data_IF_575761753930
#
_entry.id   IF_575761753930
#
_cell.length_a   1.000
_cell.length_b   1.000
_cell.length_c   1.000
_cell.angle_alpha   90.00
_cell.angle_beta   90.00
_cell.angle_gamma   90.00
#
_symmetry.space_group_name_H-M   'P 1'
#
loop_
_entity.id
_entity.type
_entity.pdbx_description
1 polymer ?
#
# COMPACT_ATOMS: atom_id res chain seq x y z
N UNK A 1 8.74 9.90 20.31
CA UNK A 1 8.76 8.55 20.19
C UNK A 1 7.65 8.08 19.03
N UNK A 2 7.89 6.92 18.24
CA UNK A 2 6.83 7.07 16.94
C UNK A 2 5.47 7.59 17.23
N UNK A 3 4.89 6.53 18.37
CA UNK A 3 3.49 6.77 18.76
C UNK A 3 2.68 8.53 19.38
N UNK A 4 4.03 9.42 19.43
CA UNK A 4 3.11 10.45 19.39
C UNK A 4 3.36 11.47 18.69
N UNK A 5 4.11 11.05 17.78
CA UNK A 5 3.92 11.61 16.45
C UNK A 5 3.02 10.81 15.62
N UNK A 6 2.44 9.79 15.61
CA UNK A 6 0.96 9.51 14.89
C UNK A 6 -0.36 9.46 15.40
N UNK A 7 -0.21 10.10 16.61
CA UNK A 7 -1.10 10.63 17.79
C UNK A 7 -2.64 11.37 17.24
N UNK A 8 -1.87 12.54 16.02
CA UNK A 8 -2.70 13.72 15.19
C UNK A 8 -3.39 12.85 14.66
N UNK A 9 -2.95 11.32 13.92
CA UNK A 9 -3.54 10.77 12.61
C UNK A 9 -4.50 9.92 13.44
N UNK A 10 -4.89 9.68 14.72
CA UNK A 10 -5.83 8.58 15.55
C UNK A 10 -5.11 7.29 15.13
N UNK A 11 -4.23 6.66 14.88
CA UNK A 11 -3.14 5.71 14.70
C UNK A 11 -3.30 4.45 15.60
N UNK A 12 -3.92 3.32 15.28
CA UNK A 12 -4.14 2.36 16.47
C UNK A 12 -3.04 1.48 16.35
N UNK A 13 -2.80 0.86 17.55
CA UNK A 13 -1.61 -0.48 17.41
C UNK A 13 -2.22 -1.98 16.58
N UNK A 14 -1.77 -2.30 15.56
CA UNK A 14 -2.24 -3.92 15.43
C UNK A 14 -2.43 -4.61 16.87
N UNK A 15 -3.02 -5.48 16.81
CA UNK A 15 -2.93 -6.76 18.18
C UNK A 15 -2.35 -7.78 16.71
N UNK A 16 -1.74 -9.14 17.71
CA UNK A 16 -0.55 -9.86 17.23
C UNK A 16 -1.36 -10.38 15.83
N UNK A 17 -2.65 -10.76 16.24
CA UNK A 17 -3.64 -11.45 15.02
C UNK A 17 -3.87 -10.89 14.02
N UNK A 18 -4.09 -9.44 14.12
CA UNK A 18 -4.20 -8.69 13.28
C UNK A 18 -3.03 -8.42 11.95
N UNK A 19 -2.04 -8.02 13.21
CA UNK A 19 -0.38 -7.98 12.48
C UNK A 19 -0.25 -9.07 11.17
N UNK A 20 -0.49 -10.63 12.14
CA UNK A 20 -0.62 -11.95 11.05
C UNK A 20 -1.42 -11.57 9.68
N UNK A 21 -2.86 -11.56 10.20
CA UNK A 21 -3.69 -11.26 8.82
C UNK A 21 -3.28 -10.28 7.90
N UNK A 22 -2.84 -9.15 8.37
CA UNK A 22 -2.22 -8.25 7.35
C UNK A 22 -1.14 -8.22 6.55
N UNK A 23 0.00 -9.11 7.35
CA UNK A 23 0.94 -9.78 6.26
C UNK A 23 0.40 -10.87 5.23
N UNK A 24 -0.68 -11.66 6.18
CA UNK A 24 -0.97 -12.73 5.01
C UNK A 24 -1.70 -12.53 3.65
N UNK A 25 -2.45 -11.62 3.87
CA UNK A 25 -3.65 -10.77 3.10
C UNK A 25 -2.92 -10.21 1.76
N UNK A 26 -1.45 -10.10 1.72
CA UNK A 26 -0.36 -9.40 0.47
C UNK A 26 -0.76 -10.87 0.02
N UNK A 27 -0.52 -12.18 -0.16
CA UNK A 27 -0.36 -13.26 -0.44
C UNK A 27 -1.88 -13.69 -0.78
N UNK A 28 -3.07 -13.33 -0.31
CA UNK A 28 -4.61 -13.34 -0.60
C UNK A 28 -5.28 -12.44 -1.37
N UNK A 29 -4.90 -11.48 -1.91
CA UNK A 29 -4.93 -10.41 -2.94
C UNK A 29 -5.94 -11.19 -3.94
N UNK A 30 -7.43 -10.64 -3.57
CA UNK A 30 -9.06 -11.34 -4.21
C UNK A 30 -9.01 -12.27 -4.44
N UNK A 31 -8.52 -13.60 -3.52
CA UNK A 31 -8.90 -14.59 -3.48
C UNK A 31 -10.03 -14.50 -2.06
N UNK A 32 -11.57 -14.71 -2.12
CA UNK A 32 -12.38 -15.16 -1.60
C UNK A 32 -12.29 -15.82 -0.39
N UNK A 33 -11.83 -15.79 0.77
CA UNK A 33 -11.87 -16.56 2.07
C UNK A 33 -12.64 -15.61 3.60
N UNK A 34 -12.63 -16.29 4.36
CA UNK A 34 -12.92 -16.07 5.96
C UNK A 34 -11.67 -15.28 6.57
N UNK A 35 -11.60 -14.40 7.31
CA UNK A 35 -10.77 -14.21 7.80
C UNK A 35 -10.36 -14.77 9.22
N UNK A 36 -11.55 -15.37 9.62
CA UNK A 36 -11.42 -16.77 11.06
C UNK A 36 -10.42 -18.11 10.30
N UNK A 37 -11.05 -18.43 9.01
CA UNK A 37 -10.48 -19.38 8.88
C UNK A 37 -8.80 -19.40 8.49
N UNK A 38 -8.22 -18.27 8.23
CA UNK A 38 -6.57 -17.57 7.95
C UNK A 38 -6.40 -17.83 9.53
N UNK A 39 -6.92 -17.01 10.19
CA UNK A 39 -6.33 -16.95 12.01
C UNK A 39 -5.86 -18.31 12.16
N UNK A 40 -7.59 -19.19 12.31
CA UNK A 40 -7.03 -20.71 12.55
C UNK A 40 -5.92 -21.62 11.88
N UNK A 41 -5.42 -21.37 10.87
CA UNK A 41 -4.52 -22.25 10.27
C UNK A 41 -3.19 -21.06 10.77
N UNK A 42 -3.26 -20.28 11.80
CA UNK A 42 -1.65 -19.64 11.91
C UNK A 42 -0.95 -20.91 12.07
N UNK A 43 -1.14 -21.96 13.14
CA UNK A 43 -0.06 -22.75 13.03
C UNK A 43 0.55 -23.90 12.37
N UNK A 44 -0.38 -23.52 11.20
CA UNK A 44 -0.23 -24.59 10.20
C UNK A 44 0.14 -24.57 8.92
N UNK A 45 0.08 -23.25 8.42
CA UNK A 45 0.05 -22.98 7.35
C UNK A 45 1.38 -21.26 7.18
N UNK A 46 2.46 -21.53 6.77
CA UNK A 46 3.07 -20.23 7.00
C UNK A 46 2.40 -18.85 5.88
N UNK A 47 2.83 -17.63 6.69
CA UNK A 47 2.50 -16.59 6.11
C UNK A 47 2.92 -16.28 4.42
N UNK A 48 3.67 -16.99 3.99
CA UNK A 48 4.19 -16.73 2.60
C UNK A 48 3.83 -18.15 1.73
N UNK A 49 2.89 -18.85 2.10
CA UNK A 49 2.71 -20.16 1.66
C UNK A 49 1.68 -19.68 0.60
N UNK A 50 1.65 -19.70 -0.49
CA UNK A 50 1.24 -19.16 -2.08
C UNK A 50 2.23 -18.94 -3.38
N UNK A 51 1.76 -19.74 -4.49
CA UNK A 51 2.93 -20.02 -5.21
C UNK A 51 2.41 -18.30 -6.21
N UNK A 52 3.82 -18.58 -6.67
CA UNK A 52 3.53 -17.06 -7.10
C UNK A 52 3.64 -17.35 -8.77
N UNK A 53 3.19 -17.68 -9.91
CA UNK A 53 3.33 -17.75 -11.59
C UNK A 53 3.10 -16.23 -11.91
N UNK A 54 4.45 -16.22 -12.87
CA UNK A 54 4.32 -15.41 -13.99
C UNK A 54 4.04 -15.45 -14.77
N UNK A 55 2.84 -14.97 -15.42
CA UNK A 55 1.90 -15.19 -16.69
C UNK A 55 2.49 -14.24 -17.74
N UNK A 56 2.14 -15.23 -18.94
CA UNK A 56 2.67 -14.14 -19.92
C UNK A 56 1.38 -12.65 -20.42
N UNK A 57 1.78 -11.49 -20.54
CA UNK A 57 1.05 -10.44 -20.52
C UNK A 57 1.52 -9.76 -19.04
N UNK A 58 2.40 -10.08 -18.60
CA UNK A 58 2.41 -9.23 -17.01
C UNK A 58 1.89 -9.51 -16.13
N UNK A 59 0.97 -10.12 -15.81
CA UNK A 59 0.21 -10.95 -14.75
C UNK A 59 1.03 -11.38 -13.71
N UNK A 60 0.70 -11.41 -12.17
CA UNK A 60 0.94 -12.45 -11.23
C UNK A 60 -0.11 -13.48 -11.23
N UNK A 61 0.33 -14.46 -10.92
CA UNK A 61 -0.55 -15.62 -10.26
C UNK A 61 -0.78 -15.91 -9.33
N UNK A 62 -1.59 -15.63 -8.20
CA UNK A 62 -1.07 -16.28 -6.91
C UNK A 62 -2.43 -17.60 -7.06
N UNK A 63 -1.54 -18.37 -6.38
CA UNK A 63 -2.46 -19.83 -5.52
C UNK A 63 -1.94 -20.45 -4.29
N UNK A 64 -3.10 -20.63 -3.97
CA UNK A 64 -3.18 -20.64 -2.48
C UNK A 64 -4.29 -21.99 -2.14
N UNK A 65 -4.10 -22.40 -0.90
CA UNK A 65 -5.39 -23.47 -0.56
C UNK A 65 -6.70 -22.96 -0.95
N UNK A 66 -7.00 -21.63 -0.41
CA UNK A 66 -7.87 -20.99 -0.74
C UNK A 66 -8.19 -20.54 -1.66
N UNK A 67 -7.73 -20.55 -3.17
CA UNK A 67 -7.98 -20.42 -4.37
C UNK A 67 -7.29 -19.79 -5.41
N UNK A 68 -6.73 -19.06 -5.88
CA UNK A 68 -6.21 -18.34 -6.66
C UNK A 68 -7.33 -17.06 -7.21
N UNK A 69 -5.46 -16.03 -7.46
CA UNK A 69 -6.03 -14.63 -8.26
C UNK A 69 -5.04 -14.10 -9.36
N UNK A 70 -5.38 -13.36 -9.89
CA UNK A 70 -4.16 -12.74 -11.03
C UNK A 70 -4.30 -11.10 -9.99
N UNK A 71 -2.61 -10.97 -9.94
CA UNK A 71 -2.52 -9.57 -9.72
C UNK A 71 -1.58 -8.86 -10.60
N UNK A 72 -1.89 -7.59 -10.93
CA UNK A 72 -0.40 -6.64 -11.12
C UNK A 72 -0.32 -5.44 -10.39
N UNK A 73 0.72 -4.65 -10.59
CA UNK A 73 0.93 -3.62 -10.53
C UNK A 73 1.19 -2.58 -11.04
N UNK A 74 0.40 -1.67 -10.83
CA UNK A 74 0.29 -0.26 -12.13
C UNK A 74 1.43 0.50 -11.46
N UNK A 75 2.61 0.97 -11.39
CA UNK A 75 3.66 2.30 -10.78
C UNK A 75 2.86 3.22 -11.41
N UNK A 76 2.66 4.38 -10.67
CA UNK A 76 2.83 5.55 -11.11
C UNK A 76 4.10 6.46 -11.37
N UNK A 77 4.16 6.43 -12.16
CA UNK A 77 6.02 6.95 -12.82
C UNK A 77 6.12 8.70 -12.58
N UNK A 78 5.20 9.42 -13.02
CA UNK A 78 5.24 10.82 -12.88
C UNK A 78 3.77 11.37 -11.60
N UNK A 79 4.23 12.38 -10.59
CA UNK A 79 3.24 13.05 -10.50
C UNK A 79 3.63 14.48 -10.61
N UNK A 80 2.60 15.30 -10.53
CA UNK A 80 3.00 16.91 -10.40
C UNK A 80 3.60 17.16 -8.98
N UNK A 81 4.41 18.14 -9.42
CA UNK A 81 5.13 18.83 -8.16
C UNK A 81 4.04 19.35 -6.61
N UNK A 82 2.84 19.81 -6.85
CA UNK A 82 1.93 20.56 -6.69
C UNK A 82 0.74 19.60 -6.76
N UNK A 83 0.49 18.74 -5.92
CA UNK A 83 -0.79 17.40 -6.07
C UNK A 83 -2.73 18.15 -5.40
N UNK A 84 -2.49 18.97 -5.60
CA UNK A 84 -3.81 19.96 -4.91
C UNK A 84 -4.80 19.62 -6.30
N UNK A 85 -6.08 19.26 -5.33
CA UNK A 85 -7.46 19.17 -6.54
C UNK A 85 -6.74 17.80 -7.29
N UNK A 86 -5.73 16.48 -7.28
CA UNK A 86 -5.72 15.49 -8.11
C UNK A 86 -6.70 14.28 -7.04
N UNK A 87 -7.69 13.77 -7.29
CA UNK A 87 -7.99 12.69 -6.26
C UNK A 87 -7.58 11.95 -7.51
N UNK A 88 -6.72 10.88 -6.87
CA UNK A 88 -6.17 9.89 -7.19
C UNK A 88 -7.08 8.95 -6.82
N UNK A 89 -7.48 8.95 -5.84
CA UNK A 89 -8.92 8.41 -5.02
C UNK A 89 -9.93 7.76 -5.95
N UNK A 90 -10.29 9.33 -6.45
CA UNK A 90 -11.73 9.74 -6.94
C UNK A 90 -11.68 8.35 -8.35
N UNK A 91 -10.27 8.65 -9.19
CA UNK A 91 -9.83 8.10 -10.38
C UNK A 91 -9.69 6.60 -10.36
N UNK A 92 -9.12 5.77 -8.86
CA UNK A 92 -9.51 4.39 -8.93
C UNK A 92 -10.38 4.37 -8.46
N UNK A 93 -11.10 4.78 -7.54
CA UNK A 93 -13.23 4.55 -7.71
C UNK A 93 -13.74 4.11 -8.71
N UNK A 94 -13.10 4.77 -9.95
CA UNK A 94 -14.23 4.34 -11.68
C UNK A 94 -14.12 3.60 -12.13
N UNK A 95 -13.03 2.28 -11.35
CA UNK A 95 -12.72 1.38 -11.98
C UNK A 95 -13.42 0.35 -11.43
N UNK A 96 -13.95 -0.67 -12.71
CA UNK A 96 -15.02 -1.90 -12.78
C UNK A 96 -14.54 -2.83 -11.85
N UNK A 97 -13.07 -2.71 -11.47
CA UNK A 97 -12.85 -4.11 -10.55
C UNK A 97 -12.38 -3.31 -9.30
N UNK A 98 -11.77 -4.30 -8.02
CA UNK A 98 -11.49 -4.18 -7.12
C UNK A 98 -9.98 -3.47 -7.19
N UNK A 99 -9.59 -2.49 -6.61
CA UNK A 99 -8.32 -1.91 -6.58
C UNK A 99 -7.88 -1.23 -5.34
N UNK A 100 -6.21 -1.81 -5.32
CA UNK A 100 -5.65 -1.30 -3.65
C UNK A 100 -4.60 -0.12 -4.06
N UNK A 101 -4.65 1.12 -3.42
CA UNK A 101 -4.14 2.49 -3.23
C UNK A 101 -2.99 1.88 -2.04
N UNK A 102 -1.69 1.78 -2.64
CA UNK A 102 -0.66 2.31 -1.78
C UNK A 102 -0.03 3.48 -1.59
N UNK A 103 -0.15 4.15 -0.79
CA UNK A 103 0.82 5.52 -0.69
C UNK A 103 2.16 5.50 0.39
N UNK A 104 3.17 5.92 -0.31
CA UNK A 104 4.22 5.76 0.94
C UNK A 104 4.80 6.94 0.76
N UNK A 105 4.72 7.20 2.22
CA UNK A 105 4.51 8.81 2.92
C UNK A 105 5.80 8.81 3.18
N UNK A 106 6.73 9.54 3.15
CA UNK A 106 8.06 10.13 3.40
C UNK A 106 7.96 11.39 4.83
N UNK A 107 7.78 11.64 5.73
CA UNK A 107 8.46 13.12 6.53
C UNK A 107 9.45 13.77 6.07
N UNK A 108 9.30 14.64 5.27
CA UNK A 108 10.17 16.15 5.16
C UNK A 108 10.51 16.23 6.54
N UNK A 109 12.18 16.45 6.76
CA UNK A 109 12.96 17.10 7.49
C UNK A 109 12.53 18.58 7.44
N UNK A 110 12.16 18.90 8.82
CA UNK A 110 11.84 20.88 8.12
C UNK A 110 13.08 21.25 7.87
N UNK A 111 13.89 21.26 8.19
CA UNK A 111 15.55 21.68 7.61
C UNK A 111 15.44 21.73 6.31
N UNK A 112 15.17 20.52 5.32
CA UNK A 112 15.72 20.43 4.23
C UNK A 112 14.40 21.07 3.26
N UNK A 113 13.25 21.42 3.81
CA UNK A 113 12.30 22.09 3.26
C UNK A 113 12.80 24.01 3.49
N UNK A 114 13.37 24.46 4.20
CA UNK A 114 13.47 25.88 4.17
C UNK A 114 14.96 25.81 2.95
N UNK A 115 15.56 24.70 3.22
CA UNK A 115 16.69 24.85 2.03
C UNK A 115 16.61 25.14 0.82
N UNK A 116 15.35 24.55 0.03
CA UNK A 116 14.94 23.87 -1.26
C UNK A 116 13.91 25.74 -1.25
N UNK A 117 12.84 25.94 -0.28
CA UNK A 117 12.52 26.73 -0.77
C UNK A 117 12.75 28.28 -0.86
N UNK A 118 13.91 28.74 -0.32
CA UNK A 118 14.97 29.56 -0.20
C UNK A 118 15.49 29.83 -1.38
N UNK A 119 16.12 28.76 -2.07
CA UNK A 119 16.54 28.38 -3.13
C UNK A 119 15.49 28.89 -4.77
N UNK A 120 14.32 28.58 -4.19
CA UNK A 120 13.43 28.95 -5.49
C UNK A 120 12.94 30.26 -5.38
N UNK A 121 12.46 30.73 -4.42
CA UNK A 121 11.97 32.22 -3.89
C UNK A 121 13.63 32.86 -5.10
N UNK A 122 14.68 32.57 -4.83
CA UNK A 122 15.88 33.94 -5.20
C UNK A 122 15.86 33.35 -6.72
N UNK A 123 15.04 32.78 -7.37
CA UNK A 123 15.18 32.69 -8.93
C UNK A 123 14.07 33.07 -9.79
N UNK A 124 13.08 33.84 -8.92
CA UNK A 124 12.49 35.33 -9.68
C UNK A 124 12.94 36.88 -9.38
N UNK A 125 13.89 36.22 -8.83
CA UNK A 125 14.04 37.93 -8.71
C UNK A 125 15.43 39.05 -9.01
N UNK A 126 15.74 37.92 -10.53
CA UNK A 126 16.61 38.70 -11.13
C UNK A 126 15.78 39.33 -12.39
#
# INVERSE_FOLDING_TARGET
>A
TVFQALSTLRAQRLNDEELFYYQRMQYLRYIPHYKKEVLANRAMINVTDTLIKVVKGGFLQLESPYGSSFVTILPVGKFPIQFNGFHLGEFIQRLNFPVELRLKGEFIDQGKIKGKMGRSNTRYRN
#
